data_IF_955168889715
#
_entry.id   IF_955168889715
#
_cell.length_a   1.000
_cell.length_b   1.000
_cell.length_c   1.000
_cell.angle_alpha   90.00
_cell.angle_beta   90.00
_cell.angle_gamma   90.00
#
_symmetry.space_group_name_H-M   'P 1'
#
loop_
_entity.id
_entity.type
_entity.pdbx_description
1 polymer ?
#
# COMPACT_ATOMS: atom_id res chain seq x y z
N UNK A 1 -4.10 -21.69 -25.95
CA UNK A 1 -4.64 -20.86 -26.51
C UNK A 1 -4.04 -20.26 -27.63
N UNK A 2 -4.09 -19.74 -28.69
CA UNK A 2 -2.78 -19.23 -29.23
C UNK A 2 -2.57 -17.98 -29.10
N UNK A 3 -1.71 -17.28 -29.00
CA UNK A 3 -1.11 -15.97 -28.90
C UNK A 3 -1.75 -14.83 -30.00
N UNK A 4 -2.24 -14.03 -29.58
CA UNK A 4 -3.37 -12.84 -30.29
C UNK A 4 -2.26 -11.96 -30.91
N UNK A 5 -1.62 -12.12 -32.13
CA UNK A 5 -0.57 -11.08 -32.27
C UNK A 5 -1.25 -9.68 -33.32
N UNK A 6 -2.24 -9.35 -33.06
CA UNK A 6 -3.08 -8.57 -33.49
C UNK A 6 -3.18 -7.20 -32.55
N UNK A 7 -2.42 -7.31 -31.72
CA UNK A 7 -2.79 -5.70 -30.46
C UNK A 7 -1.72 -5.70 -30.48
N UNK A 8 -1.81 -3.91 -30.78
CA UNK A 8 -0.37 -3.19 -30.55
C UNK A 8 0.52 -3.50 -29.68
N UNK A 9 1.36 -3.19 -29.21
CA UNK A 9 2.36 -3.71 -27.63
C UNK A 9 2.43 -1.99 -27.17
N UNK A 10 1.56 -2.42 -25.82
CA UNK A 10 1.80 -1.11 -24.44
C UNK A 10 2.57 -1.92 -23.37
N UNK A 11 3.65 -1.65 -23.03
CA UNK A 11 4.12 -1.86 -21.94
C UNK A 11 3.15 -1.47 -20.88
N UNK A 12 2.60 -2.29 -19.65
CA UNK A 12 2.22 -1.80 -18.52
C UNK A 12 2.68 -1.58 -17.62
N UNK A 13 2.16 -0.58 -16.61
CA UNK A 13 3.49 0.07 -15.52
C UNK A 13 2.76 -1.01 -14.54
N UNK A 14 4.03 -0.29 -13.52
CA UNK A 14 3.87 -0.94 -11.93
C UNK A 14 2.66 -1.25 -12.11
N UNK A 15 1.89 -2.66 -11.14
CA UNK A 15 0.87 -2.27 -9.99
C UNK A 15 1.23 -3.10 -9.09
N UNK A 16 0.31 -3.50 -8.08
CA UNK A 16 0.33 -4.33 -6.92
C UNK A 16 0.36 -5.27 -7.63
N UNK A 17 -1.10 -5.65 -8.34
CA UNK A 17 -1.24 -6.40 -8.72
C UNK A 17 -1.97 -6.69 -10.06
N UNK A 18 -1.00 -6.83 -11.16
CA UNK A 18 -1.39 -6.90 -12.55
C UNK A 18 -2.81 -7.73 -13.16
N UNK A 19 -3.24 -7.39 -14.39
CA UNK A 19 -4.55 -7.88 -14.87
C UNK A 19 -4.09 -8.59 -15.86
N UNK A 20 -4.68 -9.89 -16.40
CA UNK A 20 -5.00 -10.44 -17.54
C UNK A 20 -4.86 -9.63 -18.56
N UNK A 21 -4.25 -9.26 -19.73
CA UNK A 21 -3.85 -8.88 -20.88
C UNK A 21 -2.85 -7.71 -20.72
N UNK A 22 -2.25 -7.36 -19.21
CA UNK A 22 -0.93 -6.94 -19.29
C UNK A 22 -0.06 -7.10 -19.78
N UNK A 23 1.05 -6.46 -20.30
CA UNK A 23 2.10 -6.96 -21.85
C UNK A 23 3.33 -6.26 -20.81
N UNK A 24 4.68 -6.85 -21.40
CA UNK A 24 5.50 -6.58 -20.71
C UNK A 24 6.95 -7.27 -22.02
N UNK A 25 7.98 -6.60 -21.80
CA UNK A 25 8.99 -7.26 -22.47
C UNK A 25 10.29 -7.29 -21.68
N UNK A 26 10.26 -8.59 -21.88
CA UNK A 26 11.81 -9.34 -21.39
C UNK A 26 12.45 -9.92 -22.55
N UNK A 27 14.14 -9.40 -22.15
CA UNK A 27 14.75 -10.22 -22.86
C UNK A 27 14.39 -9.73 -24.32
N UNK A 28 13.98 -9.06 -25.24
CA UNK A 28 13.97 -8.77 -26.57
C UNK A 28 12.70 -10.07 -26.76
N UNK A 29 11.89 -10.23 -25.55
CA UNK A 29 10.74 -10.78 -26.21
C UNK A 29 9.57 -10.41 -25.69
N UNK A 30 8.61 -10.05 -26.04
CA UNK A 30 7.16 -9.35 -25.64
C UNK A 30 5.90 -10.29 -25.15
N UNK A 31 6.08 -10.30 -23.63
CA UNK A 31 4.85 -10.84 -23.10
C UNK A 31 3.43 -10.35 -22.71
N UNK A 32 2.01 -11.10 -22.80
CA UNK A 32 0.98 -10.71 -22.63
C UNK A 32 0.99 -11.89 -20.84
N UNK A 33 0.13 -10.92 -19.97
CA UNK A 33 -0.47 -11.87 -18.48
C UNK A 33 -1.51 -12.75 -19.37
N UNK A 34 -1.53 -13.88 -19.09
CA UNK A 34 -2.72 -14.96 -19.59
C UNK A 34 -3.87 -14.88 -18.63
N UNK A 35 -3.55 -15.07 -17.48
CA UNK A 35 -4.25 -15.29 -16.05
C UNK A 35 -3.93 -14.33 -14.76
N UNK A 36 -4.80 -14.45 -13.90
CA UNK A 36 -4.02 -14.15 -12.75
C UNK A 36 -4.40 -14.98 -11.42
N UNK A 37 -3.95 -15.89 -10.67
CA UNK A 37 -4.45 -16.63 -9.68
C UNK A 37 -3.59 -15.82 -8.54
N UNK A 38 -4.55 -14.98 -7.76
CA UNK A 38 -4.33 -14.34 -6.24
C UNK A 38 -4.87 -15.57 -5.47
N UNK A 39 -4.32 -15.69 -4.07
CA UNK A 39 -4.73 -16.46 -2.97
C UNK A 39 -4.43 -15.34 -1.88
N UNK A 40 -5.25 -15.60 -0.84
CA UNK A 40 -4.95 -14.18 0.24
C UNK A 40 -5.02 -15.68 1.49
N UNK A 41 -4.42 -15.31 2.20
CA UNK A 41 -4.55 -15.54 4.17
C UNK A 41 -4.08 -14.82 5.04
N UNK A 42 -4.68 -14.96 6.30
CA UNK A 42 -4.60 -14.17 7.43
C UNK A 42 -3.52 -14.65 7.77
N UNK A 43 -2.48 -14.19 8.54
CA UNK A 43 -1.41 -14.17 9.70
C UNK A 43 -1.67 -13.76 10.92
N UNK A 44 -1.97 -14.60 11.60
CA UNK A 44 -2.73 -14.41 12.87
C UNK A 44 -1.95 -13.24 13.76
N UNK A 45 -0.65 -13.83 13.80
CA UNK A 45 0.51 -12.69 14.41
C UNK A 45 0.67 -11.24 13.97
N UNK A 46 0.47 -11.13 12.19
CA UNK A 46 0.84 -9.95 11.83
C UNK A 46 -0.50 -8.51 12.21
N UNK A 47 -1.91 -9.42 12.51
CA UNK A 47 -2.71 -8.85 13.13
C UNK A 47 -2.58 -8.51 14.29
N UNK A 48 -2.20 -9.05 15.09
CA UNK A 48 -1.63 -8.65 16.91
C UNK A 48 -0.50 -7.55 16.49
N UNK A 49 0.45 -7.42 15.62
CA UNK A 49 1.38 -6.11 15.28
C UNK A 49 0.88 -4.70 14.79
N UNK A 50 -0.05 -4.91 13.65
CA UNK A 50 -1.18 -3.86 13.42
C UNK A 50 -1.88 -3.33 14.31
N UNK A 51 -2.40 -4.21 15.40
CA UNK A 51 -3.40 -3.79 16.58
C UNK A 51 -2.20 -3.05 17.84
N UNK A 52 -1.09 -3.50 17.59
CA UNK A 52 0.21 -2.54 18.67
C UNK A 52 0.08 -1.35 17.98
N UNK A 53 0.51 -1.66 16.62
CA UNK A 53 0.94 0.10 15.94
C UNK A 53 -0.17 1.20 16.19
N UNK A 54 -1.36 0.47 15.75
CA UNK A 54 -2.99 1.74 16.07
C UNK A 54 -2.71 2.05 17.71
N UNK A 55 -2.34 1.30 18.79
CA UNK A 55 -2.79 1.53 19.57
C UNK A 55 -1.30 2.34 20.11
N UNK A 56 -0.36 2.09 19.70
CA UNK A 56 1.37 2.99 20.02
C UNK A 56 0.46 4.31 19.23
N UNK A 57 0.16 4.41 18.02
CA UNK A 57 -0.01 5.88 17.47
C UNK A 57 -1.27 6.55 17.91
N UNK A 58 -2.04 6.15 18.48
CA UNK A 58 -3.16 6.17 19.22
C UNK A 58 -2.91 7.05 20.62
N UNK A 59 -1.77 6.61 21.45
CA UNK A 59 -1.14 6.89 22.67
C UNK A 59 -0.14 8.43 22.12
N UNK A 60 0.39 7.83 21.08
CA UNK A 60 1.48 9.20 20.87
C UNK A 60 0.46 10.25 20.48
N UNK A 61 -0.68 10.04 19.76
CA UNK A 61 -1.75 11.45 19.54
C UNK A 61 -2.21 11.72 20.59
N UNK A 62 -2.19 10.97 21.66
CA UNK A 62 -3.01 11.59 22.68
C UNK A 62 -2.47 12.11 23.39
N UNK A 63 -1.28 11.88 23.61
CA UNK A 63 0.20 13.23 24.34
C UNK A 63 0.18 13.82 23.44
N UNK A 64 0.73 14.06 22.64
CA UNK A 64 0.70 15.25 21.75
C UNK A 64 -0.90 16.46 21.69
N UNK A 65 -1.81 15.82 21.82
CA UNK A 65 -2.74 16.50 22.58
C UNK A 65 -2.98 17.13 23.77
N UNK A 66 -2.80 16.58 24.70
CA UNK A 66 -2.42 17.26 25.79
C UNK A 66 -0.94 18.12 26.02
N UNK A 67 -0.09 17.65 25.65
CA UNK A 67 1.21 18.80 25.41
C UNK A 67 0.23 19.57 24.56
N UNK A 68 -0.11 19.69 23.70
CA UNK A 68 -0.57 21.25 22.77
C UNK A 68 -1.50 22.19 23.46
N UNK A 69 -2.34 21.47 24.29
CA UNK A 69 -3.20 21.98 24.66
C UNK A 69 -2.72 23.41 26.02
N UNK A 70 -1.92 22.26 26.77
CA UNK A 70 -0.79 22.71 27.49
C UNK A 70 -0.26 23.90 27.08
N UNK A 71 0.84 23.32 26.44
CA UNK A 71 1.55 24.50 25.86
C UNK A 71 1.06 25.78 25.61
N UNK A 72 -0.46 25.71 24.81
CA UNK A 72 -0.94 26.50 24.89
C UNK A 72 -1.52 28.09 25.70
N UNK A 73 -1.85 27.11 26.91
CA UNK A 73 -2.33 27.78 28.05
C UNK A 73 -0.94 28.32 28.78
N UNK A 74 0.10 27.82 28.89
CA UNK A 74 1.44 28.14 29.21
C UNK A 74 1.68 29.21 28.46
N UNK A 75 1.83 29.30 27.45
CA UNK A 75 2.31 30.08 26.11
C UNK A 75 1.49 30.98 26.35
N UNK A 76 0.32 31.20 26.15
CA UNK A 76 -0.59 32.38 26.64
C UNK A 76 -0.67 33.23 27.84
N UNK A 77 0.75 33.55 28.66
CA UNK A 77 0.83 34.38 30.11
C UNK A 77 0.98 35.93 29.38
N UNK A 78 0.19 36.72 29.30
CA UNK A 78 0.04 38.29 29.05
C UNK A 78 0.99 38.85 29.95
N UNK A 79 2.17 39.05 29.78
CA UNK A 79 2.71 40.24 30.86
C UNK A 79 2.47 41.34 29.95
#
# INVERSE_FOLDING_TARGET
>A
MQPNTTKNFRPSGSSVLHNPGAMFELNNAKFEVSQVHKVECVVPWLNNTLIFFTISLQLCQQLKDKISVFSSFWNYRPF
#
